data_IF_816168095339
#
_entry.id   IF_816168095339
#
_cell.length_a   1.000
_cell.length_b   1.000
_cell.length_c   1.000
_cell.angle_alpha   90.00
_cell.angle_beta   90.00
_cell.angle_gamma   90.00
#
_symmetry.space_group_name_H-M   'P 1'
#
loop_
_entity.id
_entity.type
_entity.pdbx_description
1 polymer ?
#
# COMPACT_ATOMS: atom_id res chain seq x y z
N UNK A 1 -26.52 16.69 -19.51
CA UNK A 1 -25.45 15.78 -19.20
C UNK A 1 -26.32 14.80 -18.78
N UNK A 2 -26.11 13.13 -19.44
CA UNK A 2 -26.71 12.38 -18.88
C UNK A 2 -26.50 11.83 -17.26
N UNK A 3 -27.42 11.44 -16.71
CA UNK A 3 -27.56 11.20 -14.74
C UNK A 3 -27.06 9.80 -15.24
N UNK A 4 -25.72 9.57 -15.00
CA UNK A 4 -25.22 8.74 -14.73
C UNK A 4 -25.41 8.17 -12.71
N UNK A 5 -26.27 7.12 -13.09
CA UNK A 5 -26.52 6.85 -11.42
C UNK A 5 -25.19 6.03 -10.93
N UNK A 6 -25.07 6.47 -9.59
CA UNK A 6 -23.83 5.93 -9.08
C UNK A 6 -23.74 4.80 -9.20
N UNK A 7 -22.80 3.61 -9.83
CA UNK A 7 -22.39 2.27 -9.60
C UNK A 7 -22.10 2.34 -7.97
N UNK A 8 -23.37 1.26 -7.41
CA UNK A 8 -22.82 0.84 -6.26
C UNK A 8 -21.92 -0.14 -6.95
N UNK A 9 -20.87 -0.17 -5.81
CA UNK A 9 -20.02 -1.23 -5.79
C UNK A 9 -20.33 -2.45 -5.21
N UNK A 10 -20.64 -3.39 -6.27
CA UNK A 10 -21.19 -5.15 -6.28
C UNK A 10 -20.36 -5.63 -4.93
N UNK A 11 -19.34 -5.19 -4.72
CA UNK A 11 -18.39 -5.70 -3.87
C UNK A 11 -18.51 -5.44 -2.81
N UNK A 12 -18.45 -6.33 -1.66
CA UNK A 12 -17.85 -5.96 -0.14
C UNK A 12 -16.69 -5.85 -0.11
N UNK A 13 -16.26 -5.00 0.79
CA UNK A 13 -14.95 -4.22 1.33
C UNK A 13 -13.85 -5.47 1.44
N UNK A 14 -12.82 -5.90 0.86
CA UNK A 14 -12.19 -6.28 1.33
C UNK A 14 -11.95 -6.71 3.17
N UNK A 15 -11.67 -7.35 3.23
CA UNK A 15 -11.70 -7.63 5.03
C UNK A 15 -10.44 -8.95 5.32
N UNK A 16 -9.74 -9.46 3.97
CA UNK A 16 -8.64 -10.60 4.80
C UNK A 16 -7.54 -9.74 5.15
N UNK A 17 -7.04 -10.68 6.06
CA UNK A 17 -5.67 -9.78 6.73
C UNK A 17 -4.15 -10.06 5.67
N UNK A 18 -4.62 -10.68 4.75
CA UNK A 18 -3.57 -11.18 4.10
C UNK A 18 -3.94 -11.12 2.44
N UNK A 19 -3.36 -10.30 1.14
CA UNK A 19 -3.95 -10.87 0.12
C UNK A 19 -2.62 -10.40 -0.50
N UNK A 20 -3.05 -10.04 -2.29
CA UNK A 20 -2.38 -10.00 -3.14
C UNK A 20 -1.45 -8.24 -2.82
N UNK A 21 -2.62 -7.40 -2.48
CA UNK A 21 -2.15 -6.22 -1.98
C UNK A 21 -1.30 -6.48 -0.59
N UNK A 22 -1.08 -6.81 -0.01
CA UNK A 22 -0.43 -7.19 1.64
C UNK A 22 1.03 -7.56 0.36
N UNK A 23 0.66 -7.71 0.13
CA UNK A 23 2.31 -8.72 -1.03
C UNK A 23 3.23 -7.45 -1.88
N UNK A 24 2.02 -6.97 -2.29
CA UNK A 24 2.62 -5.48 -2.61
C UNK A 24 2.91 -4.51 -1.81
N UNK A 25 2.36 -4.60 -0.74
CA UNK A 25 3.02 -3.60 0.35
C UNK A 25 4.48 -3.75 0.96
N UNK A 26 4.54 -5.11 1.28
CA UNK A 26 5.52 -5.79 1.99
C UNK A 26 6.72 -5.23 0.87
N UNK A 27 6.75 -5.69 -0.42
CA UNK A 27 7.16 -5.92 -1.42
C UNK A 27 8.16 -4.43 -1.82
N UNK A 28 7.09 -3.23 -1.91
CA UNK A 28 7.35 -2.26 -1.66
C UNK A 28 8.12 -1.39 -0.97
N UNK A 29 7.35 -1.72 0.61
CA UNK A 29 8.23 -1.44 1.57
C UNK A 29 10.16 -1.96 1.56
N UNK A 30 10.44 -3.30 0.97
CA UNK A 30 11.50 -4.09 0.85
C UNK A 30 12.48 -2.85 -0.35
N UNK A 31 11.81 -2.50 -0.93
CA UNK A 31 12.39 -1.47 -2.21
C UNK A 31 12.59 -0.52 -1.61
N UNK A 32 11.82 0.35 -0.88
CA UNK A 32 12.10 1.59 -0.15
C UNK A 32 13.00 1.34 0.60
N UNK A 33 13.04 0.35 1.66
CA UNK A 33 13.80 0.20 3.22
C UNK A 33 15.14 -0.15 2.48
N UNK A 34 15.00 -0.55 1.27
CA UNK A 34 16.30 -0.58 0.45
C UNK A 34 17.18 0.87 0.18
N UNK A 35 16.77 1.79 -0.44
CA UNK A 35 16.89 2.76 -0.58
C UNK A 35 17.00 4.10 -0.24
N UNK A 36 16.20 4.13 0.85
CA UNK A 36 15.66 5.10 1.65
C UNK A 36 15.95 4.80 2.75
N UNK A 37 16.04 6.31 3.79
CA UNK A 37 15.97 6.02 5.37
C UNK A 37 14.96 5.15 6.01
N UNK A 38 14.48 4.16 6.45
CA UNK A 38 13.56 3.50 6.95
C UNK A 38 12.37 4.17 7.89
N UNK A 39 12.80 5.10 8.30
CA UNK A 39 11.79 6.10 9.01
C UNK A 39 11.17 6.78 7.64
N UNK A 40 11.75 7.31 6.35
CA UNK A 40 10.84 7.51 5.67
C UNK A 40 10.50 7.56 4.98
N UNK A 41 10.94 5.53 4.37
CA UNK A 41 10.32 4.62 3.98
C UNK A 41 8.83 4.06 4.76
N UNK A 42 9.13 4.27 6.14
CA UNK A 42 7.81 3.71 6.69
C UNK A 42 6.43 4.99 6.68
N UNK A 43 7.05 6.19 6.88
CA UNK A 43 6.15 7.38 6.97
C UNK A 43 5.23 7.63 5.40
N UNK A 44 6.04 7.29 4.36
CA UNK A 44 5.46 7.48 2.80
C UNK A 44 4.68 6.04 3.26
N UNK A 45 4.69 5.10 3.15
CA UNK A 45 4.03 3.64 3.04
C UNK A 45 3.09 3.74 3.98
N UNK A 46 2.68 4.25 5.33
CA UNK A 46 1.70 4.70 6.44
C UNK A 46 0.65 5.68 5.85
N UNK A 47 1.42 7.17 5.22
CA UNK A 47 0.59 7.94 4.66
C UNK A 47 -0.34 7.56 3.24
N UNK A 48 0.72 6.64 2.58
CA UNK A 48 0.19 6.18 1.27
C UNK A 48 -1.26 5.25 1.53
N UNK A 49 -1.10 4.43 2.50
CA UNK A 49 -2.82 3.69 3.16
C UNK A 49 -3.81 4.61 3.07
N UNK A 50 -4.09 5.90 3.95
CA UNK A 50 -5.04 6.62 4.28
C UNK A 50 -5.46 6.93 2.53
N UNK A 51 -4.72 8.02 1.69
CA UNK A 51 -4.16 8.56 0.66
C UNK A 51 -5.35 7.78 -0.56
N UNK A 52 -4.73 6.26 -0.23
CA UNK A 52 -5.62 5.12 -1.10
C UNK A 52 -7.00 4.91 -0.95
N UNK A 53 -7.52 4.55 0.45
CA UNK A 53 -8.56 4.32 0.94
C UNK A 53 -9.45 5.63 1.00
N UNK A 54 -9.25 6.55 1.22
CA UNK A 54 -9.81 7.55 1.28
C UNK A 54 -10.09 8.82 0.25
N UNK A 55 -9.42 8.70 -0.74
CA UNK A 55 -9.31 9.45 -2.05
C UNK A 55 -9.12 8.75 -2.86
N UNK A 56 -8.38 7.60 -3.71
CA UNK A 56 -8.44 7.17 -4.55
C UNK A 56 -9.05 5.78 -4.56
N UNK A 57 -9.74 4.78 -3.78
CA UNK A 57 -10.62 4.22 -3.97
C UNK A 57 -12.13 4.66 -3.83
N UNK A 58 -12.48 5.58 -3.65
CA UNK A 58 -13.67 6.72 -3.84
C UNK A 58 -13.62 6.99 -5.29
N UNK A 59 -12.71 7.66 -5.81
CA UNK A 59 -12.43 7.64 -6.89
C UNK A 59 -12.77 7.30 -8.29
N UNK A 60 -11.78 6.04 -8.23
CA UNK A 60 -11.69 4.53 -8.91
C UNK A 60 -12.93 4.06 -8.94
N UNK A 61 -13.63 4.04 -7.78
CA UNK A 61 -14.74 3.12 -7.66
C UNK A 61 -15.87 3.95 -8.99
N UNK A 62 -15.72 5.22 -9.01
CA UNK A 62 -16.85 5.95 -10.44
C UNK A 62 -16.60 5.17 -11.40
N UNK A 63 -15.28 4.74 -11.66
CA UNK A 63 -15.02 4.33 -12.73
C UNK A 63 -15.35 2.58 -13.08
N UNK A 64 -15.83 2.39 -11.78
CA UNK A 64 -15.79 0.71 -11.40
C UNK A 64 -14.50 0.03 -11.60
N UNK A 65 -13.35 0.51 -11.07
CA UNK A 65 -12.78 0.01 -10.51
C UNK A 65 -12.22 0.01 -8.82
N UNK A 66 -12.16 -1.19 -8.44
CA UNK A 66 -11.99 -1.73 -6.76
C UNK A 66 -10.59 -1.60 -6.20
N UNK A 67 -9.33 -0.82 -6.60
CA UNK A 67 -8.45 -0.43 -5.79
C UNK A 67 -8.44 0.12 -4.82
N UNK A 68 -7.61 -0.13 -3.95
CA UNK A 68 -8.13 0.25 -2.05
C UNK A 68 -8.91 0.11 -1.93
N UNK A 69 -9.91 -1.18 -2.30
CA UNK A 69 -11.44 -1.31 -1.48
C UNK A 69 -11.25 -2.25 -0.42
N UNK A 70 -10.75 -1.45 0.72
CA UNK A 70 -10.43 -2.24 1.62
C UNK A 70 -11.28 -1.65 2.86
N UNK A 71 -11.06 -2.57 3.95
CA UNK A 71 -11.44 -2.14 5.55
C UNK A 71 -10.44 -1.53 6.15
N UNK A 72 -10.74 -0.96 7.45
CA UNK A 72 -9.90 -0.71 8.03
C UNK A 72 -8.82 -2.48 8.78
N UNK A 73 -9.55 -2.84 9.06
CA UNK A 73 -8.73 -4.68 9.51
C UNK A 73 -7.58 -4.81 8.64
N UNK A 74 -8.25 -5.21 7.05
CA UNK A 74 -6.68 -5.42 5.66
C UNK A 74 -5.85 -4.07 5.70
N UNK A 75 -6.04 -2.76 5.69
CA UNK A 75 -5.21 -1.10 6.14
C UNK A 75 -4.07 -1.68 6.73
N UNK A 76 -4.92 -1.86 8.04
CA UNK A 76 -3.87 -2.37 9.88
C UNK A 76 -3.02 -2.95 9.36
N UNK A 77 -3.22 -4.64 8.51
CA UNK A 77 -2.65 -5.29 8.22
C UNK A 77 -1.73 -4.93 7.21
N UNK A 78 -1.71 -4.10 5.82
CA UNK A 78 -0.93 -3.52 5.04
C UNK A 78 -0.29 -2.77 5.35
N UNK A 79 -0.48 -2.00 6.77
CA UNK A 79 0.74 -1.13 7.58
C UNK A 79 1.81 -1.94 7.78
N UNK A 80 1.34 -3.20 8.65
CA UNK A 80 2.30 -4.14 9.50
C UNK A 80 3.13 -4.60 7.81
N UNK A 81 2.39 -5.40 7.56
CA UNK A 81 3.51 -5.43 5.89
C UNK A 81 4.32 -4.98 5.44
N UNK A 82 4.12 -3.04 5.18
CA UNK A 82 4.81 -2.21 5.10
C UNK A 82 6.37 -1.80 6.43
N UNK A 83 5.89 -2.17 7.15
CA UNK A 83 7.03 -2.70 8.22
C UNK A 83 7.79 -3.40 8.59
N UNK A 84 7.09 -4.76 7.78
CA UNK A 84 7.87 -5.70 7.81
C UNK A 84 8.64 -6.12 6.09
N UNK A 85 8.10 -5.26 5.79
CA UNK A 85 8.92 -5.06 4.21
C UNK A 85 9.93 -3.92 4.49
N UNK A 86 10.12 -2.64 4.93
CA UNK A 86 10.82 -1.78 5.20
C UNK A 86 11.92 -2.32 5.73
N UNK A 87 12.01 -3.45 6.89
CA UNK A 87 13.08 -3.94 7.65
C UNK A 87 13.86 -4.82 7.16
N UNK A 88 12.83 -5.42 6.55
CA UNK A 88 13.86 -6.24 5.38
C UNK A 88 14.82 -6.00 4.09
N UNK A 89 14.00 -4.85 3.81
CA UNK A 89 15.03 -3.77 3.20
C UNK A 89 15.71 -3.20 3.61
N UNK A 90 15.60 -2.48 4.93
CA UNK A 90 17.04 -1.88 5.39
C UNK A 90 18.36 -2.72 5.76
N UNK A 91 17.76 -3.71 6.62
CA UNK A 91 18.68 -4.56 7.18
C UNK A 91 19.36 -5.99 6.68
N UNK A 92 18.15 -6.55 5.89
CA UNK A 92 18.57 -7.43 5.55
C UNK A 92 18.99 -7.84 3.90
N UNK A 93 18.57 -6.73 2.79
CA UNK A 93 18.72 -6.76 1.45
C UNK A 93 20.10 -5.77 1.46
N UNK A 94 20.03 -5.02 2.03
CA UNK A 94 21.51 -4.17 2.18
C UNK A 94 22.35 -4.89 2.53
N UNK A 95 22.54 -5.90 3.17
CA UNK A 95 23.73 -6.97 3.52
C UNK A 95 23.97 -7.87 2.56
N UNK A 96 23.08 -8.28 1.93
CA UNK A 96 23.47 -8.95 0.75
C UNK A 96 23.65 -8.15 -0.65
N UNK A 97 23.05 -6.70 -0.83
CA UNK A 97 23.07 -6.23 -2.08
C UNK A 97 23.10 -4.47 -1.59
N UNK A 98 24.31 -3.79 -2.08
CA UNK A 98 24.33 -2.57 -2.52
C UNK A 98 23.27 -1.85 -3.21
N UNK A 99 22.29 -0.91 -2.25
CA UNK A 99 21.23 -0.14 -3.19
C UNK A 99 21.85 0.38 -4.52
N UNK A 100 21.27 0.27 -5.94
CA UNK A 100 21.86 0.66 -6.87
C UNK A 100 21.70 2.41 -6.80
N UNK A 101 21.22 3.16 -5.75
CA UNK A 101 21.41 4.65 -5.33
C UNK A 101 20.15 4.90 -4.14
N UNK A 102 20.61 5.64 -3.62
CA UNK A 102 20.16 6.29 -2.84
C UNK A 102 19.04 7.52 -2.17
N UNK A 103 17.81 7.67 -1.97
CA UNK A 103 16.91 8.65 -2.11
C UNK A 103 17.14 9.68 -0.56
N UNK A 104 17.69 10.54 -0.34
CA UNK A 104 17.68 11.15 0.59
C UNK A 104 19.28 10.96 1.63
#
# INVERSE_FOLDING_TARGET
MKNRKPIKPKSKRNGNLFDAWSVVHLMTGVLFGWIMPPFTALAIMVLWEPLEILVLSPLLARQGITFGYESLRNSLSDIFFDVVGVALGAWLLTEVAAAPFHVF
#
